data_IF_657938913360
#
_entry.id   IF_657938913360
#
_cell.length_a   1.000
_cell.length_b   1.000
_cell.length_c   1.000
_cell.angle_alpha   90.00
_cell.angle_beta   90.00
_cell.angle_gamma   90.00
#
_symmetry.space_group_name_H-M   'P 1'
#
loop_
_entity.id
_entity.type
_entity.pdbx_description
1 polymer ?
#
# COMPACT_ATOMS: atom_id res chain seq x y z
N UNK A 1 11.64 10.31 22.74
CA UNK A 1 10.60 11.68 22.66
C UNK A 1 9.55 10.86 23.64
N UNK A 2 9.47 11.49 24.91
CA UNK A 2 8.38 11.26 25.83
C UNK A 2 6.84 11.46 25.24
N UNK A 3 5.92 11.01 25.19
CA UNK A 3 4.22 11.18 24.72
C UNK A 3 3.99 12.81 24.56
N UNK A 4 4.36 13.12 25.82
CA UNK A 4 3.97 14.35 26.39
C UNK A 4 4.30 15.60 25.59
N UNK A 5 6.19 15.60 25.36
CA UNK A 5 6.90 16.09 24.53
C UNK A 5 6.54 16.31 22.87
N UNK A 6 5.75 14.94 22.45
CA UNK A 6 5.05 14.67 21.24
C UNK A 6 4.49 15.42 21.08
N UNK A 7 3.42 15.75 22.07
CA UNK A 7 2.40 16.00 22.21
C UNK A 7 2.47 17.59 21.85
N UNK A 8 3.16 18.37 22.89
CA UNK A 8 3.37 19.56 22.55
C UNK A 8 4.74 20.59 21.68
N UNK A 9 5.31 19.57 21.17
CA UNK A 9 5.66 19.82 19.54
C UNK A 9 4.73 20.00 18.88
N UNK A 10 3.86 18.99 18.59
CA UNK A 10 2.83 18.94 17.79
C UNK A 10 1.52 20.29 17.50
N UNK A 11 1.14 20.26 18.69
CA UNK A 11 0.14 21.39 19.38
C UNK A 11 1.23 22.80 18.61
N UNK A 12 2.48 22.98 19.33
CA UNK A 12 2.76 24.38 19.27
C UNK A 12 3.09 24.69 16.95
N UNK A 13 3.38 23.72 16.91
CA UNK A 13 3.28 23.45 15.26
C UNK A 13 1.81 23.82 14.74
N UNK A 14 1.20 23.16 15.12
CA UNK A 14 -0.02 23.71 14.91
C UNK A 14 -1.10 25.47 15.23
N UNK A 15 -0.38 25.54 15.85
CA UNK A 15 -0.47 27.25 16.86
C UNK A 15 0.40 27.92 15.98
N UNK A 16 1.04 27.76 15.08
CA UNK A 16 2.25 28.65 14.11
C UNK A 16 3.27 29.09 15.47
N UNK A 17 3.61 28.44 16.27
CA UNK A 17 4.93 28.98 17.46
C UNK A 17 5.78 27.81 16.80
N UNK A 18 6.08 27.12 16.00
CA UNK A 18 7.10 26.33 15.15
C UNK A 18 6.49 26.11 14.28
N UNK A 19 7.45 26.72 12.72
CA UNK A 19 7.28 26.46 11.49
C UNK A 19 7.53 25.45 11.02
N UNK A 20 8.84 24.87 11.48
CA UNK A 20 9.22 23.76 10.62
C UNK A 20 9.24 22.80 11.88
N UNK A 21 8.41 21.59 11.28
CA UNK A 21 8.03 20.18 11.78
C UNK A 21 9.28 19.19 10.93
N UNK A 22 10.32 18.79 11.76
CA UNK A 22 10.95 17.73 11.27
C UNK A 22 10.19 15.95 12.25
N UNK A 23 9.79 15.10 11.06
CA UNK A 23 9.07 13.92 11.98
C UNK A 23 9.34 12.61 10.80
N UNK A 24 9.06 11.61 11.42
CA UNK A 24 9.50 10.21 10.84
C UNK A 24 7.67 9.95 10.52
N UNK A 25 7.88 9.03 9.53
CA UNK A 25 6.85 8.15 9.15
C UNK A 25 5.81 7.97 10.50
N UNK A 26 6.32 6.52 11.46
CA UNK A 26 5.57 7.03 12.71
C UNK A 26 5.43 7.55 13.23
N UNK A 27 6.23 9.27 13.28
CA UNK A 27 5.60 10.03 13.97
C UNK A 27 4.22 11.28 13.49
N UNK A 28 4.60 11.02 12.23
CA UNK A 28 3.01 11.43 11.04
C UNK A 28 1.81 11.03 11.46
N UNK A 29 1.14 9.61 11.92
CA UNK A 29 0.65 9.15 12.03
C UNK A 29 -0.63 9.41 12.85
N UNK A 30 -1.93 9.72 12.49
CA UNK A 30 -2.63 9.88 13.47
C UNK A 30 -2.97 11.46 13.70
N UNK A 31 -1.95 12.45 13.24
CA UNK A 31 -1.92 13.77 13.23
C UNK A 31 -2.31 14.50 11.86
N UNK A 32 -3.01 15.10 12.28
CA UNK A 32 -4.00 15.83 11.21
C UNK A 32 -3.55 17.41 11.43
N UNK A 33 -2.38 17.43 10.00
CA UNK A 33 -1.50 19.12 10.06
C UNK A 33 -2.46 19.93 8.92
N UNK A 34 -3.64 20.90 9.41
CA UNK A 34 -4.10 21.92 8.16
C UNK A 34 -2.79 22.72 8.31
N UNK A 35 -3.15 22.83 6.98
CA UNK A 35 -2.71 24.48 6.33
C UNK A 35 -1.07 24.11 6.27
N UNK A 36 -0.42 23.03 5.43
CA UNK A 36 0.79 22.94 5.50
C UNK A 36 1.27 23.06 3.82
N UNK A 37 2.18 24.27 4.20
CA UNK A 37 2.33 24.91 2.82
C UNK A 37 3.41 23.85 2.10
N UNK A 38 4.26 23.72 2.76
CA UNK A 38 5.50 22.63 1.84
C UNK A 38 5.54 21.26 2.42
N UNK A 39 6.03 20.52 1.96
CA UNK A 39 6.33 19.07 2.39
C UNK A 39 7.83 18.98 1.84
N UNK A 40 9.05 19.08 2.51
CA UNK A 40 10.01 18.24 2.55
C UNK A 40 10.21 16.82 2.82
N UNK A 41 10.60 15.73 1.30
CA UNK A 41 11.11 14.42 1.92
C UNK A 41 12.80 14.40 1.64
N UNK A 42 13.33 14.41 3.44
CA UNK A 42 14.64 14.14 2.88
C UNK A 42 15.25 12.98 2.53
N UNK A 43 14.52 12.00 2.98
CA UNK A 43 15.07 10.89 2.26
C UNK A 43 13.81 10.42 1.23
N UNK A 44 14.20 9.67 0.34
CA UNK A 44 13.06 8.77 -0.27
C UNK A 44 11.89 7.68 0.44
N UNK A 45 10.78 7.73 0.28
CA UNK A 45 9.84 6.72 0.58
C UNK A 45 10.35 5.66 -0.18
N UNK A 46 10.16 4.40 0.52
CA UNK A 46 10.32 2.72 -0.23
C UNK A 46 9.51 2.78 -1.31
N UNK A 47 8.36 3.17 -0.79
CA UNK A 47 6.95 2.87 -1.13
C UNK A 47 6.27 3.78 -1.87
N UNK A 48 5.82 3.55 -3.05
CA UNK A 48 4.62 4.60 -3.64
C UNK A 48 3.51 4.99 -2.73
N UNK A 49 2.92 4.13 -2.11
CA UNK A 49 1.97 4.10 -0.78
C UNK A 49 1.95 5.19 0.23
N UNK A 50 3.71 5.12 0.68
CA UNK A 50 4.08 5.91 1.44
C UNK A 50 4.28 7.66 0.85
N UNK A 51 5.32 7.39 -0.28
CA UNK A 51 5.39 8.95 -0.72
C UNK A 51 3.60 9.83 -0.61
N UNK A 52 2.76 8.71 -1.28
CA UNK A 52 1.23 9.48 -1.38
C UNK A 52 0.84 9.87 0.10
N UNK A 53 1.15 9.06 0.96
CA UNK A 53 0.71 9.67 2.28
C UNK A 53 1.31 11.29 2.90
N UNK A 54 2.49 10.93 2.70
CA UNK A 54 3.34 11.99 2.89
C UNK A 54 3.45 13.42 1.97
N UNK A 55 3.27 13.56 0.75
CA UNK A 55 2.85 14.93 -0.08
C UNK A 55 1.29 15.16 0.07
N UNK A 56 0.66 14.11 0.82
CA UNK A 56 -0.96 13.97 1.05
C UNK A 56 -1.16 15.24 2.76
N UNK A 57 0.12 15.64 2.71
CA UNK A 57 -0.17 16.44 4.11
C UNK A 57 -0.37 17.89 3.73
N UNK A 58 0.30 18.45 2.50
CA UNK A 58 -0.39 19.44 1.95
C UNK A 58 -0.91 19.56 1.32
N UNK A 59 -1.52 20.47 0.30
CA UNK A 59 -2.52 20.79 -0.66
C UNK A 59 -3.91 20.53 -0.66
N UNK A 60 -4.50 21.13 0.87
CA UNK A 60 -5.75 20.59 1.29
C UNK A 60 -6.86 21.08 1.09
N UNK A 61 -8.24 21.14 1.65
CA UNK A 61 -9.00 22.41 1.32
C UNK A 61 -9.06 23.43 0.35
N UNK A 62 -8.58 22.90 -0.70
CA UNK A 62 -8.24 24.04 -1.85
C UNK A 62 -7.28 24.75 -1.56
N UNK A 63 -6.25 24.80 -0.96
CA UNK A 63 -5.31 25.24 -1.01
C UNK A 63 -3.95 25.15 -1.69
N UNK A 64 -3.19 25.47 -2.27
CA UNK A 64 -1.76 24.84 -3.10
C UNK A 64 -0.96 24.38 -2.21
N UNK A 65 -0.18 23.30 -2.60
CA UNK A 65 0.68 23.07 -1.46
C UNK A 65 1.89 22.30 -3.02
N UNK A 66 3.12 22.51 -2.62
CA UNK A 66 3.98 21.94 -2.66
C UNK A 66 5.12 21.21 -2.32
N UNK A 67 5.70 19.80 -2.82
CA UNK A 67 6.22 18.70 -2.22
C UNK A 67 7.64 18.57 -3.16
N UNK A 68 8.96 18.75 -1.86
CA UNK A 68 10.07 18.76 -2.29
C UNK A 68 10.79 17.12 -2.13
N UNK A 69 11.21 16.22 -3.06
CA UNK A 69 11.62 15.34 -2.67
C UNK A 69 13.07 15.08 -3.14
N UNK A 70 14.22 14.98 -2.22
CA UNK A 70 15.75 14.83 -2.18
C UNK A 70 15.75 13.37 -2.59
N UNK A 71 16.78 12.95 -3.49
CA UNK A 71 17.19 11.15 -3.45
C UNK A 71 18.41 11.36 -3.93
N UNK A 72 19.38 10.10 -3.69
CA UNK A 72 20.34 9.91 -3.86
C UNK A 72 20.77 9.21 -4.83
N UNK A 73 21.98 9.13 -5.51
CA UNK A 73 22.37 7.48 -6.67
C UNK A 73 21.87 6.17 -6.28
N UNK A 74 21.98 6.27 -4.63
CA UNK A 74 21.66 5.19 -3.99
C UNK A 74 19.72 4.55 -4.35
N UNK A 75 18.96 5.78 -4.60
CA UNK A 75 17.67 5.33 -3.94
C UNK A 75 16.87 5.27 -5.37
N UNK A 76 18.17 4.94 -6.49
CA UNK A 76 17.31 4.50 -7.78
C UNK A 76 16.54 3.36 -7.66
N UNK A 77 16.60 1.99 -7.19
CA UNK A 77 15.42 1.18 -7.04
C UNK A 77 14.21 1.83 -6.49
N UNK A 78 13.62 3.14 -5.62
CA UNK A 78 12.89 3.61 -5.08
C UNK A 78 11.85 4.17 -5.77
N UNK A 79 12.95 5.51 -6.48
CA UNK A 79 12.21 6.34 -7.55
C UNK A 79 11.54 5.99 -8.75
N UNK A 80 11.59 5.39 -9.14
CA UNK A 80 10.82 4.30 -10.60
C UNK A 80 8.85 4.73 -9.91
N UNK A 81 8.86 3.81 -8.77
CA UNK A 81 7.18 4.06 -7.94
C UNK A 81 7.04 5.70 -8.39
N UNK A 82 7.54 6.21 -7.50
CA UNK A 82 7.30 7.68 -7.28
C UNK A 82 7.56 8.23 -8.70
N UNK A 83 8.45 8.17 -9.77
CA UNK A 83 8.07 8.90 -11.01
C UNK A 83 6.91 8.21 -11.57
N UNK A 84 6.41 7.49 -11.75
CA UNK A 84 5.06 6.62 -11.98
C UNK A 84 3.70 7.66 -11.30
N UNK A 85 4.42 7.71 -10.23
CA UNK A 85 2.71 8.48 -9.65
C UNK A 85 2.78 9.98 -9.99
N UNK A 86 4.37 10.55 -9.79
CA UNK A 86 4.10 11.69 -10.70
C UNK A 86 3.44 11.57 -11.94
N UNK A 87 3.66 10.88 -12.71
CA UNK A 87 3.48 11.23 -14.11
C UNK A 87 1.98 11.07 -14.19
N UNK A 88 1.19 10.16 -12.94
CA UNK A 88 -0.35 9.98 -13.02
C UNK A 88 -1.06 11.20 -12.58
N UNK A 89 -0.03 12.33 -11.76
CA UNK A 89 -0.39 13.43 -10.96
C UNK A 89 -0.34 14.33 -12.18
N UNK A 90 -0.34 14.24 -13.27
CA UNK A 90 0.14 15.48 -14.39
C UNK A 90 1.27 16.37 -14.23
N UNK A 91 2.35 15.94 -13.63
CA UNK A 91 3.80 16.50 -13.47
C UNK A 91 4.55 16.33 -14.65
N UNK A 92 5.10 17.77 -15.07
CA UNK A 92 6.03 17.47 -16.26
C UNK A 92 7.44 16.56 -15.71
N UNK A 93 7.76 15.91 -15.76
CA UNK A 93 8.96 15.42 -15.57
C UNK A 93 9.96 15.25 -16.59
N UNK A 94 11.66 15.73 -16.28
CA UNK A 94 12.28 15.84 -16.54
C UNK A 94 12.81 14.68 -17.44
N UNK A 95 13.03 14.65 -18.78
CA UNK A 95 13.89 13.13 -19.72
C UNK A 95 14.72 12.76 -18.97
N UNK A 96 16.08 13.47 -18.07
CA UNK A 96 16.99 12.78 -16.93
C UNK A 96 16.64 12.15 -16.12
N UNK A 97 15.52 12.45 -15.71
CA UNK A 97 14.65 11.33 -14.22
C UNK A 97 14.68 10.38 -15.24
N UNK A 98 13.55 9.96 -16.36
CA UNK A 98 13.30 8.91 -17.53
C UNK A 98 14.09 8.19 -17.62
N UNK A 99 15.31 8.50 -18.32
CA UNK A 99 16.43 7.69 -18.22
C UNK A 99 17.19 7.09 -17.47
N UNK A 100 16.64 7.10 -16.40
CA UNK A 100 17.36 6.49 -15.14
C UNK A 100 17.62 5.72 -15.33
N UNK A 101 19.00 4.46 -15.03
CA UNK A 101 19.24 3.35 -14.98
C UNK A 101 18.54 2.47 -14.39
N UNK A 102 17.64 1.40 -14.74
CA UNK A 102 16.97 0.13 -14.31
C UNK A 102 17.60 -0.43 -13.05
N UNK A 103 17.06 -0.51 -11.76
CA UNK A 103 18.48 -1.26 -11.20
C UNK A 103 18.11 -3.41 -11.65
N UNK A 104 18.95 -3.94 -11.81
CA UNK A 104 19.76 -4.70 -12.43
C UNK A 104 18.78 -5.79 -11.15
N UNK A 105 17.65 -6.64 -12.28
CA UNK A 105 16.85 -7.32 -11.44
C UNK A 105 17.54 -8.84 -11.19
N UNK A 106 18.25 -8.65 -9.98
CA UNK A 106 19.46 -9.68 -9.39
C UNK A 106 20.13 -9.94 -7.88
N UNK A 107 19.87 -8.82 -7.47
CA UNK A 107 20.84 -8.32 -6.33
C UNK A 107 19.73 -8.09 -4.79
N UNK A 108 18.55 -8.48 -5.04
CA UNK A 108 17.90 -7.74 -3.46
C UNK A 108 16.16 -8.27 -3.75
N UNK A 109 16.10 -9.17 -4.18
CA UNK A 109 14.57 -9.35 -4.62
C UNK A 109 13.99 -10.34 -3.71
N UNK A 110 13.92 -10.16 -1.94
CA UNK A 110 13.82 -10.68 -1.10
C UNK A 110 12.83 -9.70 -0.09
N UNK A 111 13.05 -8.48 -0.18
CA UNK A 111 12.70 -7.78 0.35
C UNK A 111 11.27 -6.49 -0.73
N UNK A 112 10.37 -7.00 -1.32
CA UNK A 112 9.39 -6.77 -1.60
C UNK A 112 7.93 -7.31 -1.10
N UNK A 113 7.28 -6.98 0.10
CA UNK A 113 5.85 -7.03 0.52
C UNK A 113 6.05 -8.20 1.38
N UNK A 114 6.49 -7.66 2.67
CA UNK A 114 6.15 -8.34 4.02
C UNK A 114 5.12 -7.19 4.83
N UNK A 115 4.81 -6.03 4.14
CA UNK A 115 3.45 -5.03 4.67
C UNK A 115 2.32 -5.52 4.12
N UNK A 116 2.14 -6.64 3.18
CA UNK A 116 0.94 -7.26 2.50
C UNK A 116 1.09 -8.58 2.03
N UNK A 117 1.19 -9.29 2.91
CA UNK A 117 1.18 -10.77 3.11
C UNK A 117 -0.18 -10.84 2.39
N UNK A 118 -0.41 -11.46 1.14
CA UNK A 118 -1.81 -11.89 0.90
C UNK A 118 -2.47 -12.78 2.03
N UNK A 119 -3.90 -12.12 2.71
CA UNK A 119 -4.46 -13.13 3.93
C UNK A 119 -4.24 -14.64 3.54
N UNK A 120 -3.53 -15.22 4.76
CA UNK A 120 -3.41 -16.67 4.67
C UNK A 120 -4.62 -17.19 3.87
N UNK A 121 -4.63 -17.78 2.75
CA UNK A 121 -6.03 -18.38 2.68
C UNK A 121 -6.55 -19.51 3.04
N UNK A 122 -7.58 -18.87 4.12
CA UNK A 122 -8.34 -19.62 5.05
C UNK A 122 -9.66 -20.15 4.95
N UNK A 123 -9.19 -21.39 4.30
CA UNK A 123 -10.62 -22.55 3.42
C UNK A 123 -11.53 -21.63 3.95
N UNK A 124 -12.70 -21.86 3.34
CA UNK A 124 -13.86 -21.14 3.57
C UNK A 124 -14.68 -22.51 5.21
N UNK A 125 -14.44 -21.38 6.32
CA UNK A 125 -15.40 -22.33 7.34
C UNK A 125 -16.28 -22.97 7.56
N UNK A 126 -15.82 -24.45 7.07
CA UNK A 126 -17.77 -25.26 6.98
C UNK A 126 -18.28 -25.57 8.77
N UNK A 127 -19.41 -25.27 9.12
CA UNK A 127 -19.83 -25.90 10.24
C UNK A 127 -20.13 -26.88 9.97
N UNK A 128 -19.62 -28.25 9.05
CA UNK A 128 -20.39 -29.34 9.10
C UNK A 128 -18.84 -29.93 9.50
N UNK A 129 -19.42 -31.37 10.20
CA UNK A 129 -18.55 -32.47 10.20
C UNK A 129 -17.96 -33.03 9.73
N UNK A 130 -16.23 -33.65 9.62
CA UNK A 130 -15.63 -34.76 9.02
C UNK A 130 -16.71 -35.55 8.33
N UNK A 131 -17.34 -36.31 9.23
CA UNK A 131 -18.57 -36.91 8.27
C UNK A 131 -19.23 -36.65 7.81
N UNK A 132 -20.27 -35.88 7.98
CA UNK A 132 -21.17 -35.20 7.55
C UNK A 132 -21.01 -34.73 6.02
N UNK A 133 -19.54 -34.30 5.86
CA UNK A 133 -19.09 -34.10 4.55
C UNK A 133 -18.78 -35.10 3.33
N UNK A 134 -18.23 -36.32 4.08
CA UNK A 134 -18.25 -37.39 3.29
C UNK A 134 -19.72 -38.09 3.05
N UNK A 135 -20.38 -37.96 3.79
CA UNK A 135 -21.79 -38.23 3.73
C UNK A 135 -22.51 -37.18 2.61
N UNK A 136 -22.85 -36.07 2.97
CA UNK A 136 -23.26 -35.11 1.96
C UNK A 136 -22.08 -35.69 0.44
N UNK A 137 -20.30 -36.17 0.14
CA UNK A 137 -20.42 -36.30 -1.12
C UNK A 137 -20.72 -37.62 -1.85
N UNK A 138 -20.29 -38.63 -0.67
CA UNK A 138 -21.15 -40.03 -1.16
C UNK A 138 -22.88 -39.85 -2.25
N UNK A 139 -24.05 -39.03 -1.19
CA UNK A 139 -24.59 -38.81 -1.56
C UNK A 139 -25.05 -38.24 -3.19
N UNK A 140 -24.63 -37.04 -3.14
CA UNK A 140 -24.34 -36.21 -4.36
C UNK A 140 -24.05 -37.36 -5.52
N UNK A 141 -22.92 -37.93 -5.24
CA UNK A 141 -22.29 -38.83 -6.10
C UNK A 141 -23.12 -40.17 -6.45
N UNK A 142 -24.12 -40.93 -5.57
CA UNK A 142 -25.03 -41.47 -5.56
C UNK A 142 -26.09 -41.07 -6.81
N UNK A 143 -26.66 -39.60 -6.63
CA UNK A 143 -27.43 -38.93 -7.08
C UNK A 143 -26.96 -38.37 -8.87
N UNK A 144 -25.84 -38.15 -8.90
CA UNK A 144 -25.76 -37.97 -10.21
C UNK A 144 -25.25 -39.15 -11.32
N UNK A 145 -24.80 -40.27 -10.03
CA UNK A 145 -24.41 -41.65 -10.82
C UNK A 145 -26.22 -42.12 -11.51
N UNK A 146 -27.42 -42.34 -10.80
CA UNK A 146 -28.44 -42.19 -10.88
C UNK A 146 -28.69 -41.59 -11.97
N UNK A 147 -28.54 -40.38 -11.82
CA UNK A 147 -29.11 -39.49 -13.08
C UNK A 147 -28.34 -39.77 -14.39
N UNK A 148 -26.84 -40.14 -14.98
CA UNK A 148 -26.46 -40.74 -16.00
C UNK A 148 -26.79 -41.99 -16.14
N UNK A 149 -27.31 -42.83 -15.22
CA UNK A 149 -27.93 -44.15 -16.01
C UNK A 149 -29.66 -43.92 -16.48
N UNK A 150 -29.97 -43.17 -15.45
CA UNK A 150 -31.69 -42.84 -16.13
C UNK A 150 -31.35 -42.43 -17.42
N UNK A 151 -30.84 -41.30 -17.77
CA UNK A 151 -30.45 -40.59 -18.97
C UNK A 151 -30.14 -42.02 -20.15
N UNK A 152 -28.98 -43.15 -19.68
CA UNK A 152 -29.01 -43.65 -20.32
C UNK A 152 -29.88 -44.52 -21.02
N UNK A 153 -30.75 -45.10 -20.26
CA UNK A 153 -32.09 -45.90 -20.40
C UNK A 153 -32.72 -45.51 -20.70
N UNK A 154 -33.03 -44.12 -20.92
CA UNK A 154 -34.15 -42.94 -21.96
C UNK A 154 -33.60 -43.14 -23.08
N UNK A 155 -32.75 -43.72 -23.60
CA UNK A 155 -31.73 -43.15 -25.09
C UNK A 155 -31.55 -44.55 -25.51
N UNK A 156 -32.07 -45.59 -25.25
CA UNK A 156 -32.38 -46.96 -25.70
C UNK A 156 -33.44 -47.29 -26.04
#
# INVERSE_FOLDING_TARGET
>A
MSRKQRDTCIENFRLGKIWILICTDVMARGVDFKGVAQVINIDIPRASATYIHRVGRTGRAGNKGEAVTMFTTEDKPYLRPIISVMKQSGLDIPSWLNDLPHPKKGAGSKQKNSEYKKPLDRGHLTTLSGYDRQRIAKRKQMISMSKEQKKRNIAQ
#
